data_IF_520382311828
#
_entry.id   IF_520382311828
#
_cell.length_a   1.000
_cell.length_b   1.000
_cell.length_c   1.000
_cell.angle_alpha   90.00
_cell.angle_beta   90.00
_cell.angle_gamma   90.00
#
_symmetry.space_group_name_H-M   'P 1'
#
loop_
_entity.id
_entity.type
_entity.pdbx_description
1 polymer ?
#
# COMPACT_ATOMS: atom_id res chain seq x y z
N UNK A 1 -18.32 4.09 -5.33
CA UNK A 1 -17.01 3.73 -5.15
C UNK A 1 -15.55 4.36 -5.02
N UNK A 2 -15.51 3.93 -3.76
CA UNK A 2 -14.58 4.10 -2.65
C UNK A 2 -12.79 3.21 -3.75
N UNK A 3 -11.91 4.19 -2.94
CA UNK A 3 -10.43 3.84 -3.91
C UNK A 3 -9.75 4.34 -2.79
N UNK A 4 -8.47 3.70 -2.32
CA UNK A 4 -7.87 3.70 -1.42
C UNK A 4 -6.17 4.35 -2.03
N UNK A 5 -5.81 5.83 -1.72
CA UNK A 5 -4.27 5.69 -2.65
C UNK A 5 -3.19 5.46 -1.80
N UNK A 6 -2.77 4.53 -1.99
CA UNK A 6 -1.16 4.38 -0.97
C UNK A 6 0.28 4.72 -2.06
N UNK A 7 0.79 5.45 -1.56
CA UNK A 7 2.13 5.80 -2.30
C UNK A 7 3.09 4.73 -1.56
N UNK A 8 3.64 4.35 -2.56
CA UNK A 8 4.46 3.33 -2.08
C UNK A 8 6.07 3.91 -2.62
N UNK A 9 7.00 3.76 -1.46
CA UNK A 9 8.43 4.78 -1.46
C UNK A 9 9.28 3.35 -0.83
N UNK A 10 10.19 3.70 -1.67
CA UNK A 10 11.53 2.52 -1.40
C UNK A 10 12.45 3.03 -0.13
N UNK A 11 12.79 2.46 0.83
CA UNK A 11 13.17 2.84 1.79
C UNK A 11 14.45 1.74 2.38
N UNK A 12 15.88 1.61 2.21
CA UNK A 12 16.84 0.75 2.14
C UNK A 12 16.13 -0.83 1.48
N UNK A 13 16.17 -1.31 2.25
CA UNK A 13 15.49 -2.92 2.18
C UNK A 13 14.37 -3.00 1.65
N UNK A 14 13.33 -2.23 2.11
CA UNK A 14 11.69 -2.24 2.53
C UNK A 14 11.05 -1.44 1.63
N UNK A 15 9.96 -1.68 1.34
CA UNK A 15 9.00 -0.96 0.34
C UNK A 15 7.71 -0.51 1.63
N UNK A 16 7.82 1.05 1.78
CA UNK A 16 6.63 1.36 2.57
C UNK A 16 5.84 2.00 1.88
N UNK A 17 4.67 1.41 2.15
CA UNK A 17 3.11 2.18 1.92
C UNK A 17 2.71 2.87 3.05
N UNK A 18 2.06 4.03 2.29
CA UNK A 18 1.27 4.72 3.59
C UNK A 18 0.05 5.66 2.54
N UNK A 19 -0.78 5.55 3.43
CA UNK A 19 -2.09 5.92 3.25
C UNK A 19 -2.51 7.24 4.14
N UNK A 20 -3.05 8.40 2.85
CA UNK A 20 -2.94 9.44 4.24
C UNK A 20 -5.00 9.86 4.69
N UNK A 21 -5.57 9.69 3.57
CA UNK A 21 -7.02 9.44 4.48
C UNK A 21 -7.88 8.08 4.14
N UNK A 22 -7.67 7.05 5.40
CA UNK A 22 -7.63 8.06 6.65
C UNK A 22 -5.79 7.47 6.62
N UNK A 23 -5.01 7.62 7.52
CA UNK A 23 -3.74 7.63 7.71
C UNK A 23 -3.86 6.08 7.89
N UNK A 24 -2.74 5.61 7.59
CA UNK A 24 -2.44 3.96 7.63
C UNK A 24 -1.11 4.00 6.99
N UNK A 25 0.05 2.97 7.49
CA UNK A 25 1.23 2.96 6.96
C UNK A 25 1.58 1.48 7.23
N UNK A 26 1.80 0.57 6.37
CA UNK A 26 2.73 -0.87 6.52
C UNK A 26 3.92 -0.86 5.58
N UNK A 27 4.79 -2.00 5.73
CA UNK A 27 5.82 -2.12 4.27
C UNK A 27 6.04 -3.73 4.47
N UNK A 28 6.89 -3.82 4.06
CA UNK A 28 7.47 -5.46 3.14
C UNK A 28 8.46 -4.75 2.34
N UNK A 29 8.91 -6.41 2.37
CA UNK A 29 10.37 -6.17 1.60
C UNK A 29 10.25 -6.83 0.34
N UNK A 30 9.35 -7.05 0.00
CA UNK A 30 8.70 -6.94 -1.53
C UNK A 30 7.42 -6.55 -1.95
N UNK A 31 7.22 -6.22 -3.56
CA UNK A 31 5.62 -5.74 -3.78
C UNK A 31 5.02 -6.94 -3.79
N UNK A 32 4.98 -8.18 -3.56
CA UNK A 32 4.26 -9.28 -3.63
C UNK A 32 3.54 -9.07 -2.37
N UNK A 33 4.82 -9.04 -1.49
CA UNK A 33 4.31 -9.15 0.31
C UNK A 33 3.65 -8.07 0.78
N UNK A 34 3.88 -6.85 -0.18
CA UNK A 34 3.24 -5.73 0.60
C UNK A 34 1.73 -5.72 -0.02
N UNK A 35 1.48 -6.42 -1.20
CA UNK A 35 -0.09 -6.19 -1.42
C UNK A 35 -1.24 -6.95 -0.25
N UNK A 36 -0.44 -8.32 -0.17
CA UNK A 36 -1.32 -8.88 1.30
C UNK A 36 -1.20 -7.57 2.63
N UNK A 37 0.00 -7.19 3.09
CA UNK A 37 -0.46 -6.15 4.14
C UNK A 37 -0.75 -5.30 4.01
N UNK A 38 -1.29 -4.73 2.68
CA UNK A 38 -2.19 -3.63 2.58
C UNK A 38 -3.79 -4.21 2.49
N UNK A 39 -3.84 -5.14 2.10
CA UNK A 39 -5.40 -6.21 2.70
C UNK A 39 -5.61 -5.95 3.97
N UNK A 40 -4.63 -6.42 4.83
CA UNK A 40 -4.59 -6.36 6.03
C UNK A 40 -4.97 -5.79 7.26
N UNK A 41 -4.33 -4.28 6.14
CA UNK A 41 -4.60 -3.29 6.80
C UNK A 41 -5.39 -2.70 7.02
N UNK A 42 -6.05 -2.67 5.86
CA UNK A 42 -7.37 -2.16 5.28
C UNK A 42 -8.63 -2.92 6.31
N UNK A 43 -8.30 -4.05 6.42
CA UNK A 43 -9.52 -5.11 6.85
C UNK A 43 -9.54 -4.71 8.59
N UNK A 44 -8.19 -4.14 9.39
CA UNK A 44 -8.13 -3.99 10.66
C UNK A 44 -8.54 -2.70 10.81
N UNK A 45 -8.51 -1.62 9.76
CA UNK A 45 -8.68 -0.32 9.56
C UNK A 45 -10.59 -0.49 9.63
N UNK A 46 -10.93 -0.82 8.90
CA UNK A 46 -12.82 -0.55 8.69
C UNK A 46 -13.20 -2.35 9.33
N UNK A 47 -14.33 -2.02 9.85
CA UNK A 47 -15.12 -2.83 9.94
C UNK A 47 -15.84 -3.28 8.78
N UNK A 48 -16.14 -4.39 8.95
CA UNK A 48 -16.91 -5.41 8.37
C UNK A 48 -18.37 -4.79 6.98
N UNK A 49 -19.06 -3.90 8.00
CA UNK A 49 -20.17 -3.18 7.63
C UNK A 49 -19.70 -1.88 6.60
N UNK A 50 -18.18 -1.45 6.83
CA UNK A 50 -18.31 -0.15 6.27
C UNK A 50 -17.71 -0.54 4.84
N UNK A 51 -18.40 0.11 4.07
CA UNK A 51 -17.97 -0.33 2.53
C UNK A 51 -16.43 0.19 2.22
N UNK A 52 -16.07 1.22 2.67
CA UNK A 52 -14.71 1.38 2.59
C UNK A 52 -13.26 -0.12 2.56
N UNK A 53 -14.23 -0.83 3.38
CA UNK A 53 -13.29 -2.47 3.21
C UNK A 53 -12.70 -3.30 2.13
N UNK A 54 -13.80 -2.25 1.35
CA UNK A 54 -14.20 -3.16 -0.65
C UNK A 54 -13.39 -2.21 -1.56
N UNK A 55 -12.95 -1.36 -0.69
CA UNK A 55 -12.00 -0.47 -1.94
C UNK A 55 -11.13 -0.76 -2.65
N UNK A 56 -10.89 -0.15 -3.90
CA UNK A 56 -9.79 -0.06 -4.24
C UNK A 56 -8.66 -0.07 -4.32
N UNK A 57 -7.15 -0.62 -4.67
CA UNK A 57 -6.37 -0.41 -3.77
C UNK A 57 -5.73 0.50 -5.21
N UNK A 58 -5.14 2.32 -5.34
CA UNK A 58 -4.09 2.45 -6.11
C UNK A 58 -3.03 2.42 -5.80
N UNK A 59 -1.44 2.06 -6.12
CA UNK A 59 -0.30 2.39 -5.91
C UNK A 59 0.29 3.67 -6.58
N UNK A 60 0.93 3.95 -5.76
CA UNK A 60 1.63 5.26 -6.59
C UNK A 60 2.83 5.16 -5.83
N UNK A 61 4.32 4.94 -7.13
CA UNK A 61 5.33 4.82 -6.72
C UNK A 61 6.10 6.37 -6.65
N UNK A 62 6.35 6.39 -5.56
CA UNK A 62 6.42 7.89 -5.35
C UNK A 62 8.39 8.18 -6.44
N UNK A 63 9.35 7.03 -6.28
CA UNK A 63 10.49 6.93 -6.78
C UNK A 63 9.96 5.39 -8.01
N UNK A 64 10.53 5.81 -9.00
CA UNK A 64 10.33 5.56 -10.23
C UNK A 64 11.32 4.05 -10.03
N UNK A 65 10.46 3.33 -9.83
CA UNK A 65 11.59 1.76 -9.50
C UNK A 65 12.00 0.72 -10.85
N UNK A 66 12.13 1.40 -11.58
CA UNK A 66 12.92 1.53 -13.11
C UNK A 66 14.35 0.86 -12.89
N UNK A 67 14.71 1.22 -11.94
CA UNK A 67 16.77 1.26 -11.72
C UNK A 67 16.65 -0.01 -11.00
N UNK A 68 15.21 -1.12 -10.43
CA UNK A 68 15.68 -2.30 -10.26
C UNK A 68 15.36 -3.14 -11.71
N UNK A 69 15.35 -2.79 -12.75
CA UNK A 69 15.76 -3.08 -13.98
C UNK A 69 17.22 -2.78 -14.75
N UNK A 70 17.71 -1.61 -14.39
CA UNK A 70 19.55 -1.66 -14.47
C UNK A 70 20.14 -2.60 -14.03
N UNK A 71 19.97 -3.93 -13.29
CA UNK A 71 20.68 -5.04 -12.88
C UNK A 71 20.76 -5.64 -14.02
#
# INVERSE_FOLDING_TARGET
>A
MNELLFHIEQDGGWLVATCHEPEMATQAETLEALVPMIRDLINCRFDDEDPKRRSSIRLHFVNDPVLALAS
#
